data_IF_798406710859
#
_entry.id   IF_798406710859
#
_cell.length_a   1.000
_cell.length_b   1.000
_cell.length_c   1.000
_cell.angle_alpha   90.00
_cell.angle_beta   90.00
_cell.angle_gamma   90.00
#
_symmetry.space_group_name_H-M   'P 1'
#
loop_
_entity.id
_entity.type
_entity.pdbx_description
1 polymer ?
#
# COMPACT_ATOMS: atom_id res chain seq x y z
N UNK A 1 -7.99 4.84 18.38
CA UNK A 1 -6.99 4.43 16.96
C UNK A 1 -8.05 4.48 15.63
N UNK A 2 -8.42 5.23 15.09
CA UNK A 2 -9.30 5.51 13.76
C UNK A 2 -8.58 4.18 12.66
N UNK A 3 -9.76 3.35 13.28
CA UNK A 3 -10.47 2.00 12.26
C UNK A 3 -11.10 2.68 11.24
N UNK A 4 -10.31 3.18 10.38
CA UNK A 4 -11.29 3.35 8.92
C UNK A 4 -12.49 2.45 8.92
N UNK A 5 -13.72 2.75 9.04
CA UNK A 5 -14.54 1.43 8.44
C UNK A 5 -14.71 1.03 7.21
N UNK A 6 -14.13 -0.35 6.75
CA UNK A 6 -14.22 -1.18 5.83
C UNK A 6 -15.23 -1.04 5.44
N UNK A 7 -15.87 0.30 4.15
CA UNK A 7 -16.49 0.45 3.83
C UNK A 7 -16.05 -0.25 2.35
N UNK A 8 -17.32 -1.61 2.47
CA UNK A 8 -17.23 -2.11 1.38
C UNK A 8 -18.44 -1.36 0.77
N UNK A 9 -18.16 -0.74 0.03
CA UNK A 9 -19.29 -0.25 -1.17
C UNK A 9 -18.88 -0.75 -2.41
N UNK A 10 -20.46 -1.60 -3.26
CA UNK A 10 -20.72 -2.28 -4.61
C UNK A 10 -19.66 -1.21 -5.41
N UNK A 11 -19.25 -0.06 -5.73
CA UNK A 11 -18.83 0.74 -6.33
C UNK A 11 -17.52 1.32 -5.48
N UNK A 12 -16.58 0.14 -5.34
CA UNK A 12 -15.55 0.64 -4.45
C UNK A 12 -14.72 1.84 -5.31
N UNK A 13 -13.73 2.49 -4.76
CA UNK A 13 -12.97 3.89 -5.37
C UNK A 13 -11.72 2.82 -5.37
N UNK A 14 -11.17 2.99 -7.03
CA UNK A 14 -9.92 2.86 -7.12
C UNK A 14 -8.70 3.56 -6.36
N UNK A 15 -8.30 3.94 -5.60
CA UNK A 15 -7.36 4.78 -4.78
C UNK A 15 -5.63 4.62 -5.88
N UNK A 16 -5.86 3.54 -6.34
CA UNK A 16 -4.27 3.50 -7.35
C UNK A 16 -4.47 4.28 -8.47
N UNK A 17 -5.90 4.29 -9.10
CA UNK A 17 -5.86 4.96 -10.49
C UNK A 17 -5.90 6.31 -10.05
N UNK A 18 -6.64 6.41 -9.17
CA UNK A 18 -6.62 8.12 -8.63
C UNK A 18 -5.42 8.64 -8.03
N UNK A 19 -4.09 7.90 -7.57
CA UNK A 19 -3.14 8.33 -7.45
C UNK A 19 -3.48 8.63 -5.68
N UNK A 20 -3.84 8.30 -5.15
CA UNK A 20 -4.05 8.62 -3.80
C UNK A 20 -4.16 7.56 -2.41
N UNK A 21 -3.66 6.94 -3.53
CA UNK A 21 -3.29 5.12 -1.92
C UNK A 21 -1.89 5.69 -1.44
N UNK A 22 -1.29 6.63 -1.26
CA UNK A 22 0.00 7.04 -0.84
C UNK A 22 0.98 6.01 -0.80
N UNK A 23 0.80 5.02 -1.66
CA UNK A 23 1.72 4.05 -2.06
C UNK A 23 3.14 4.32 -2.96
N UNK A 24 4.48 3.97 -2.26
CA UNK A 24 5.68 4.69 -2.95
C UNK A 24 5.91 3.52 -4.32
N UNK A 25 5.59 1.99 -4.47
CA UNK A 25 6.35 1.90 -5.50
C UNK A 25 4.66 0.80 -6.23
N UNK A 26 4.46 -0.18 -5.36
CA UNK A 26 3.46 -0.83 -5.90
C UNK A 26 2.08 -1.16 -5.17
N UNK A 27 1.16 -0.42 -6.23
CA UNK A 27 -0.24 -0.41 -5.42
C UNK A 27 -1.30 -1.27 -6.09
N UNK A 28 -1.84 -1.82 -5.58
CA UNK A 28 -3.05 -2.85 -5.21
C UNK A 28 -4.69 -2.33 -4.69
N UNK A 29 -5.12 -2.43 -5.36
CA UNK A 29 -6.48 -1.96 -4.94
C UNK A 29 -7.29 -2.89 -4.23
N UNK A 30 -8.06 -3.13 -3.68
CA UNK A 30 -8.69 -4.46 -2.83
C UNK A 30 -10.30 -3.23 -2.41
N UNK A 31 -11.26 -4.39 -2.18
CA UNK A 31 -12.49 -3.63 -1.99
C UNK A 31 -12.73 -2.95 -0.60
N UNK A 32 -12.58 -1.51 -0.41
CA UNK A 32 -12.59 -1.09 0.83
C UNK A 32 -11.58 -0.66 1.41
N UNK A 33 -10.24 -0.68 0.74
CA UNK A 33 -8.75 -0.65 1.48
C UNK A 33 -8.19 -0.85 -0.36
N UNK A 34 -6.83 0.13 0.42
CA UNK A 34 -5.66 -0.55 -0.29
C UNK A 34 -4.90 -1.03 0.34
N UNK A 35 -3.91 -1.82 -0.86
CA UNK A 35 -2.49 -2.52 -0.22
C UNK A 35 -1.24 -2.51 -1.18
N UNK A 36 -0.20 -1.37 -0.06
CA UNK A 36 1.12 -1.45 -0.85
C UNK A 36 2.15 -2.22 -0.70
N UNK A 37 2.77 -2.37 -1.81
CA UNK A 37 3.83 -3.52 -2.13
C UNK A 37 5.31 -2.85 -2.31
N UNK A 38 6.54 -3.21 -2.09
CA UNK A 38 7.77 -2.60 -2.69
C UNK A 38 8.15 -3.78 -3.47
N UNK A 39 9.37 -2.99 -4.15
CA UNK A 39 9.83 -4.24 -5.73
C UNK A 39 10.73 -4.86 -4.38
N UNK A 40 11.39 -6.22 -5.14
CA UNK A 40 12.55 -6.73 -4.76
C UNK A 40 13.68 -5.61 -4.22
N UNK A 41 14.10 -5.82 -3.52
CA UNK A 41 15.37 -5.39 -2.64
C UNK A 41 14.92 -4.00 -1.81
N UNK A 42 13.79 -3.79 -1.89
CA UNK A 42 12.92 -3.22 -0.73
C UNK A 42 12.16 -3.64 0.49
N UNK A 43 11.99 -2.80 1.62
CA UNK A 43 11.25 -3.40 2.67
C UNK A 43 10.24 -2.01 2.56
N UNK A 44 9.17 -2.59 3.34
CA UNK A 44 7.64 -1.46 3.49
C UNK A 44 7.77 -0.94 5.02
N UNK A 45 7.96 0.23 5.61
CA UNK A 45 8.12 0.83 6.66
C UNK A 45 6.59 1.49 6.76
N UNK A 46 5.82 0.68 7.52
CA UNK A 46 4.94 1.51 8.07
C UNK A 46 4.61 2.66 9.10
N UNK A 47 5.56 3.23 9.36
CA UNK A 47 6.08 4.59 10.31
C UNK A 47 6.03 5.00 9.08
N UNK A 48 7.11 5.34 8.18
CA UNK A 48 7.38 6.32 7.28
C UNK A 48 6.31 6.39 6.02
N UNK A 49 6.00 5.15 5.90
CA UNK A 49 5.32 4.43 4.56
C UNK A 49 5.79 4.79 3.67
N UNK A 50 7.06 4.25 3.52
CA UNK A 50 8.13 4.31 2.42
C UNK A 50 8.46 2.71 1.88
N UNK A 51 9.26 2.63 1.00
CA UNK A 51 9.72 1.53 0.89
C UNK A 51 11.50 1.90 0.65
N UNK A 52 12.22 1.53 2.10
CA UNK A 52 13.98 1.56 2.01
C UNK A 52 14.47 0.42 1.42
N UNK A 53 15.46 0.82 1.08
CA UNK A 53 15.84 -0.36 0.32
C UNK A 53 16.27 -1.16 1.49
N UNK A 54 16.30 -2.24 1.96
CA UNK A 54 16.38 -3.00 2.76
C UNK A 54 16.51 -4.53 1.85
N UNK A 55 18.14 -4.56 1.77
CA UNK A 55 18.94 -5.81 1.30
C UNK A 55 17.93 -7.45 1.65
N UNK A 56 16.93 -7.64 0.93
CA UNK A 56 15.94 -8.59 1.20
C UNK A 56 16.75 -10.14 1.55
N UNK A 57 18.15 -10.46 0.94
CA UNK A 57 18.69 -11.13 0.86
C UNK A 57 20.24 -10.62 1.10
N UNK A 58 20.80 -10.94 2.17
CA UNK A 58 22.57 -11.38 2.25
C UNK A 58 22.93 -12.88 2.34
N UNK A 59 23.01 -13.02 1.11
CA UNK A 59 23.98 -14.47 0.48
C UNK A 59 25.28 -14.83 1.71
#
# INVERSE_FOLDING_TARGET
>A
MKQRPIFINVADINECDESTSGCEHICNNTQGSVTCACFSGFVYNSTSKQCKQGMPCKL
#
